data_IF_254965586502
#
_entry.id   IF_254965586502
#
_cell.length_a   1.000
_cell.length_b   1.000
_cell.length_c   1.000
_cell.angle_alpha   90.00
_cell.angle_beta   90.00
_cell.angle_gamma   90.00
#
_symmetry.space_group_name_H-M   'P 1'
#
loop_
_entity.id
_entity.type
_entity.pdbx_description
1 polymer ?
#
# COMPACT_ATOMS: atom_id res chain seq x y z
N UNK A 1 -8.58 17.42 11.61
CA UNK A 1 -9.29 16.15 10.75
C UNK A 1 -7.92 16.21 9.41
N UNK A 2 -7.41 15.11 9.09
CA UNK A 2 -6.05 15.14 8.23
C UNK A 2 -7.03 14.82 7.42
N UNK A 3 -6.37 15.39 5.69
CA UNK A 3 -7.40 15.16 4.66
C UNK A 3 -6.73 13.83 3.68
N UNK A 4 -7.83 13.01 3.52
CA UNK A 4 -7.07 11.41 3.44
C UNK A 4 -6.34 11.72 1.91
N UNK A 5 -6.23 12.71 1.15
CA UNK A 5 -5.43 12.57 0.47
C UNK A 5 -3.83 12.85 0.80
N UNK A 6 -4.05 13.85 2.09
CA UNK A 6 -2.70 13.84 2.28
C UNK A 6 -2.17 12.12 3.43
N UNK A 7 -2.73 11.98 4.31
CA UNK A 7 -2.77 10.86 5.12
C UNK A 7 -2.02 9.53 4.19
N UNK A 8 -2.48 9.58 2.82
CA UNK A 8 -2.42 8.44 1.87
C UNK A 8 -0.76 9.10 1.39
N UNK A 9 -0.25 10.18 1.29
CA UNK A 9 1.21 10.81 1.15
C UNK A 9 1.86 9.93 1.63
N UNK A 10 1.52 10.51 3.23
CA UNK A 10 2.49 10.09 4.38
C UNK A 10 2.45 8.98 4.61
N UNK A 11 1.68 7.79 4.38
CA UNK A 11 1.48 6.22 4.46
C UNK A 11 2.31 5.48 3.20
N UNK A 12 2.34 6.59 1.95
CA UNK A 12 3.25 6.11 1.34
C UNK A 12 4.77 5.89 1.05
N UNK A 13 4.96 7.45 2.38
CA UNK A 13 6.56 7.62 2.45
C UNK A 13 6.91 6.62 3.40
N UNK A 14 5.95 6.17 4.65
CA UNK A 14 6.09 4.85 5.18
C UNK A 14 6.44 3.60 4.97
N UNK A 15 5.43 3.62 4.02
CA UNK A 15 5.20 2.11 3.11
C UNK A 15 7.11 1.95 2.22
N UNK A 16 7.88 3.09 1.53
CA UNK A 16 8.73 3.46 1.04
C UNK A 16 10.23 2.95 2.07
N UNK A 17 10.14 3.53 3.15
CA UNK A 17 10.95 3.20 4.16
C UNK A 17 11.11 1.77 4.75
N UNK A 18 10.04 1.35 4.94
CA UNK A 18 9.68 -0.34 5.46
C UNK A 18 9.93 -1.15 4.27
N UNK A 19 10.14 -1.02 2.92
CA UNK A 19 9.96 -1.60 1.98
C UNK A 19 12.08 -1.79 1.72
N UNK A 20 12.33 -0.62 1.76
CA UNK A 20 13.54 -0.32 1.38
C UNK A 20 14.40 -0.99 3.12
N UNK A 21 14.24 -0.55 4.36
CA UNK A 21 14.67 -1.69 5.51
C UNK A 21 15.01 -3.21 5.38
N UNK A 22 13.32 -3.22 4.89
CA UNK A 22 13.19 -4.88 5.01
C UNK A 22 13.98 -5.85 3.58
N UNK A 23 14.17 -4.74 2.33
CA UNK A 23 14.80 -5.36 1.00
C UNK A 23 13.53 -5.91 0.13
N UNK A 24 12.33 -5.73 0.86
CA UNK A 24 11.09 -6.01 -0.18
C UNK A 24 10.68 -5.62 -1.31
N UNK A 25 11.64 -4.40 -1.99
CA UNK A 25 11.40 -3.81 -3.31
C UNK A 25 11.67 -4.45 -4.35
N UNK A 26 12.69 -5.31 -4.08
CA UNK A 26 12.98 -6.74 -5.15
C UNK A 26 11.14 -7.29 -5.37
N UNK A 27 10.43 -7.64 -4.40
CA UNK A 27 9.21 -8.39 -4.55
C UNK A 27 8.07 -7.43 -5.27
N UNK A 28 8.52 -6.87 -5.57
CA UNK A 28 7.16 -5.88 -6.05
C UNK A 28 7.67 -6.31 -7.61
N UNK A 29 6.34 -5.77 -8.65
CA UNK A 29 6.69 -6.14 -10.04
C UNK A 29 7.35 -4.48 -10.52
N UNK A 30 7.93 -4.84 -11.62
CA UNK A 30 8.84 -3.83 -12.26
C UNK A 30 7.93 -2.39 -12.39
N UNK A 31 6.85 -2.72 -12.98
CA UNK A 31 5.41 -1.75 -12.71
C UNK A 31 4.24 -1.53 -12.34
N UNK A 32 3.48 -1.43 -11.09
CA UNK A 32 2.38 -1.58 -10.96
C UNK A 32 1.67 0.15 -10.09
N UNK A 33 0.47 -0.42 -9.80
CA UNK A 33 -0.18 0.88 -9.00
C UNK A 33 -0.65 0.13 -7.26
N UNK A 34 0.36 1.21 -6.79
CA UNK A 34 -0.18 1.16 -5.46
C UNK A 34 -1.40 1.80 -5.10
N UNK A 35 -2.18 0.76 -3.90
CA UNK A 35 -3.23 0.80 -3.54
C UNK A 35 -3.43 0.72 -1.68
N UNK A 36 -3.28 1.74 -1.37
CA UNK A 36 -3.07 2.12 0.33
C UNK A 36 -4.61 1.70 1.23
N UNK A 37 -4.45 0.64 1.70
CA UNK A 37 -5.58 0.48 2.80
C UNK A 37 -4.95 0.41 4.10
N UNK A 38 -5.16 1.70 4.39
CA UNK A 38 -5.31 1.69 6.23
C UNK A 38 -6.65 1.30 6.38
N UNK A 39 -6.76 0.10 7.04
CA UNK A 39 -7.82 -1.07 7.51
C UNK A 39 -8.51 -0.53 9.07
N UNK A 40 -7.96 0.59 9.51
CA UNK A 40 -8.28 1.47 10.72
C UNK A 40 -8.68 2.74 10.40
N UNK A 41 -8.37 3.28 9.15
CA UNK A 41 -9.03 5.02 8.61
C UNK A 41 -10.10 4.45 8.09
N UNK A 42 -11.14 4.18 7.66
CA UNK A 42 -11.83 3.91 7.00
C UNK A 42 -12.22 5.02 5.69
N UNK A 43 -12.07 6.09 6.07
CA UNK A 43 -12.65 7.00 5.42
C UNK A 43 -11.27 7.36 4.04
N UNK A 44 -9.83 7.16 4.52
CA UNK A 44 -8.90 6.87 4.12
C UNK A 44 -8.49 6.03 2.90
N UNK A 45 -8.73 4.83 3.42
CA UNK A 45 -9.02 3.52 2.76
C UNK A 45 -10.43 3.45 1.51
N UNK A 46 -11.40 4.12 1.95
CA UNK A 46 -12.44 4.78 0.71
C UNK A 46 -12.15 5.41 -0.31
N UNK A 47 -11.51 6.78 0.08
CA UNK A 47 -10.83 7.39 -0.39
C UNK A 47 -9.43 6.85 -1.91
N UNK A 48 -8.59 5.67 -1.19
CA UNK A 48 -7.49 5.25 -2.22
C UNK A 48 -8.59 4.45 -3.01
N UNK A 49 -9.55 3.34 -2.78
CA UNK A 49 -10.65 2.19 -3.16
C UNK A 49 -11.05 3.45 -4.49
N UNK A 50 -11.45 4.73 -4.20
CA UNK A 50 -12.12 5.44 -5.13
C UNK A 50 -11.30 5.78 -6.17
N UNK A 51 -10.32 6.70 -6.22
CA UNK A 51 -9.14 6.35 -7.01
C UNK A 51 -8.68 5.27 -8.06
N UNK A 52 -8.69 4.20 -7.14
CA UNK A 52 -7.91 2.75 -8.17
C UNK A 52 -9.20 2.23 -9.06
N UNK A 53 -10.54 2.91 -8.11
CA UNK A 53 -11.55 2.79 -9.16
C UNK A 53 -11.93 3.74 -10.27
N UNK A 54 -11.59 4.68 -10.50
CA UNK A 54 -11.84 6.12 -11.14
C UNK A 54 -10.67 6.17 -12.66
N UNK A 55 -9.34 5.62 -12.47
CA UNK A 55 -8.49 5.34 -13.32
C UNK A 55 -8.21 4.18 -13.90
N UNK A 56 -8.58 3.92 -14.65
CA UNK A 56 -8.16 2.40 -15.94
C UNK A 56 -6.32 2.15 -15.32
N UNK A 57 -5.97 0.97 -14.89
CA UNK A 57 -4.63 0.71 -14.81
C UNK A 57 -4.14 1.36 -16.16
N UNK A 58 -2.42 1.34 -16.05
CA UNK A 58 -1.95 1.10 -17.84
C UNK A 58 -1.59 -0.26 -17.86
N UNK A 59 -1.94 -1.02 -19.32
CA UNK A 59 -1.26 -2.30 -19.48
C UNK A 59 -0.32 -2.35 -19.05
N UNK A 60 -0.43 -3.82 -18.37
CA UNK A 60 1.03 -4.67 -17.69
C UNK A 60 1.59 -4.11 -16.18
N UNK A 61 0.39 -3.18 -15.63
CA UNK A 61 0.46 -2.34 -14.11
C UNK A 61 -0.63 -3.50 -13.47
N UNK A 62 -0.19 -4.37 -12.76
CA UNK A 62 -0.48 -4.87 -12.01
C UNK A 62 -1.47 -4.20 -10.58
N UNK A 63 -2.08 -4.17 -9.95
CA UNK A 63 -2.03 -3.11 -8.71
C UNK A 63 -1.59 -4.42 -7.70
N UNK A 64 -1.05 -3.83 -6.88
CA UNK A 64 -0.55 -3.85 -5.76
C UNK A 64 -1.33 -3.03 -4.55
N UNK A 65 -1.99 -3.76 -3.50
CA UNK A 65 -2.36 -3.20 -1.95
C UNK A 65 -1.38 -3.50 -0.98
N UNK A 66 -1.66 -2.55 -0.43
CA UNK A 66 -0.62 -2.22 0.70
C UNK A 66 -1.34 -2.25 2.05
N UNK A 67 -2.14 -3.35 2.73
CA UNK A 67 -2.57 -3.00 4.26
C UNK A 67 -1.79 -2.39 5.19
N UNK A 68 -2.09 -1.67 5.94
CA UNK A 68 -1.99 -1.08 6.79
C UNK A 68 -2.69 -0.81 8.37
N UNK A 69 -1.95 -0.99 9.10
CA UNK A 69 -2.80 -0.67 10.50
C UNK A 69 -2.36 0.02 11.80
N UNK A 70 -2.63 0.26 12.18
CA UNK A 70 -1.99 1.64 13.17
C UNK A 70 -1.02 2.84 12.40
N UNK A 71 -1.03 2.67 11.21
CA UNK A 71 -0.29 3.48 10.23
C UNK A 71 1.19 2.88 10.11
N UNK A 72 0.89 1.64 10.42
CA UNK A 72 1.90 0.94 9.59
C UNK A 72 2.01 -0.23 8.52
N UNK A 73 2.82 -0.57 7.77
CA UNK A 73 2.49 -1.53 6.47
C UNK A 73 2.76 -2.75 7.53
N UNK A 74 1.29 -3.94 7.17
CA UNK A 74 1.56 -5.25 7.41
C UNK A 74 1.76 -6.33 6.58
N UNK A 75 1.19 -5.93 5.40
CA UNK A 75 1.80 -6.76 4.37
C UNK A 75 0.92 -6.58 3.20
N UNK A 76 1.73 -6.58 2.05
CA UNK A 76 1.24 -6.36 0.54
C UNK A 76 0.32 -7.55 -0.18
N UNK A 77 -0.33 -7.34 -0.70
CA UNK A 77 -1.46 -8.19 -1.60
C UNK A 77 -0.76 -7.92 -3.17
N UNK A 78 0.22 -8.98 -3.39
CA UNK A 78 0.67 -8.76 -4.76
C UNK A 78 -0.53 -9.91 -6.09
N UNK A 79 -0.11 -9.50 -7.16
CA UNK A 79 -0.92 -10.79 -8.26
C UNK A 79 -0.30 -11.77 -7.59
N UNK A 80 -1.51 -12.97 -7.18
CA UNK A 80 -1.13 -14.47 -6.92
C UNK A 80 0.30 -15.11 -5.84
N UNK A 81 0.03 -13.73 -5.03
CA UNK A 81 0.99 -14.11 -3.51
C UNK A 81 0.17 -12.91 -2.49
N UNK A 82 1.13 -12.87 -1.20
CA UNK A 82 0.96 -12.12 -0.51
C UNK A 82 2.84 -11.84 0.14
N UNK A 83 2.85 -10.93 0.62
CA UNK A 83 4.70 -10.34 1.20
C UNK A 83 3.98 -9.98 2.69
N UNK A 84 4.67 -10.46 3.63
CA UNK A 84 4.68 -10.03 4.78
C UNK A 84 5.26 -8.54 5.07
N UNK A 85 5.16 -7.61 5.79
CA UNK A 85 5.91 -6.31 5.63
C UNK A 85 6.35 -6.30 7.05
N UNK A 86 5.67 -6.10 8.06
CA UNK A 86 5.44 -6.61 9.42
C UNK A 86 6.84 -7.26 10.17
N UNK A 87 7.98 -6.75 10.84
CA UNK A 87 8.85 -7.31 11.63
C UNK A 87 8.00 -8.69 12.08
N UNK A 88 8.22 -10.17 11.98
CA UNK A 88 7.76 -11.03 12.69
C UNK A 88 8.07 -10.96 14.11
N UNK A 89 6.57 -10.74 15.09
CA UNK A 89 6.85 -10.74 16.18
C UNK A 89 7.73 -11.62 17.26
N UNK A 90 8.74 -10.61 17.58
CA UNK A 90 9.37 -12.16 18.63
C UNK A 90 8.49 -12.84 19.71
#
# INVERSE_FOLDING_TARGET
MVNPAERLAELDGILMDHLLEAGLLQELPEAYRLVLLPLDEPEVAAKALAWAREAPNPEGWPLVYALFLEGRPVRLLLPGREVEVAPRAA
#
